data_IF_296717589622
#
_entry.id   IF_296717589622
#
_cell.length_a   1.000
_cell.length_b   1.000
_cell.length_c   1.000
_cell.angle_alpha   90.00
_cell.angle_beta   90.00
_cell.angle_gamma   90.00
#
_symmetry.space_group_name_H-M   'P 1'
#
loop_
_entity.id
_entity.type
_entity.pdbx_description
1 polymer ?
#
# COMPACT_ATOMS: atom_id res chain seq x y z
N UNK A 1 -36.98 4.07 -23.35
CA UNK A 1 -36.55 5.64 -22.76
C UNK A 1 -36.15 5.25 -21.23
N UNK A 2 -36.13 4.32 -20.64
CA UNK A 2 -35.47 3.54 -19.52
C UNK A 2 -33.91 4.09 -19.65
N UNK A 3 -32.95 3.89 -20.54
CA UNK A 3 -31.71 4.44 -20.55
C UNK A 3 -31.33 5.71 -20.18
N UNK A 4 -32.15 7.03 -20.47
CA UNK A 4 -32.14 8.17 -20.10
C UNK A 4 -32.64 8.78 -18.41
N UNK A 5 -32.96 7.82 -17.74
CA UNK A 5 -32.95 7.90 -16.36
C UNK A 5 -31.81 7.04 -15.55
N UNK A 6 -31.72 6.19 -16.42
CA UNK A 6 -30.57 5.37 -15.36
C UNK A 6 -29.12 5.90 -15.79
N UNK A 7 -29.26 6.62 -16.85
CA UNK A 7 -27.06 7.10 -17.08
C UNK A 7 -27.00 8.33 -15.91
N UNK A 8 -28.00 8.97 -15.59
CA UNK A 8 -27.48 9.71 -14.79
C UNK A 8 -27.81 9.74 -13.56
N UNK A 9 -28.50 8.53 -12.96
CA UNK A 9 -28.31 7.97 -11.66
C UNK A 9 -27.07 7.12 -11.35
N UNK A 10 -26.71 6.64 -12.91
CA UNK A 10 -25.47 5.69 -12.08
C UNK A 10 -24.13 6.41 -11.97
N UNK A 11 -24.54 7.85 -13.26
CA UNK A 11 -23.50 8.50 -13.00
C UNK A 11 -23.57 9.45 -11.48
N UNK A 12 -24.39 10.08 -10.53
CA UNK A 12 -24.44 10.22 -9.93
C UNK A 12 -24.22 9.10 -8.71
N UNK A 13 -24.33 8.17 -8.94
CA UNK A 13 -23.86 6.82 -7.76
C UNK A 13 -22.40 6.70 -7.65
N UNK A 14 -21.95 6.62 -9.58
CA UNK A 14 -20.56 6.86 -9.89
C UNK A 14 -19.13 7.93 -8.93
N UNK A 15 -19.91 8.98 -9.06
CA UNK A 15 -19.21 10.28 -9.04
C UNK A 15 -19.40 10.07 -7.19
N UNK A 16 -20.64 9.83 -6.47
CA UNK A 16 -20.36 9.66 -5.12
C UNK A 16 -19.29 8.48 -4.85
N UNK A 17 -19.55 7.46 -5.06
CA UNK A 17 -18.79 6.37 -4.89
C UNK A 17 -17.17 7.08 -5.15
N UNK A 18 -16.45 7.60 -6.09
CA UNK A 18 -15.00 7.89 -6.57
C UNK A 18 -15.20 9.24 -5.40
N UNK A 19 -16.05 10.16 -4.91
CA UNK A 19 -15.36 11.13 -4.24
C UNK A 19 -15.34 10.45 -2.51
N UNK A 20 -16.49 9.18 -2.34
CA UNK A 20 -15.90 8.74 -0.96
C UNK A 20 -14.85 7.74 -0.85
N UNK A 21 -14.58 7.26 -1.68
CA UNK A 21 -13.12 6.39 -2.38
C UNK A 21 -11.69 7.58 -2.11
N UNK A 22 -11.96 8.69 -2.83
CA UNK A 22 -11.05 9.69 -3.32
C UNK A 22 -11.09 10.36 -1.81
N UNK A 23 -12.00 11.27 -1.85
CA UNK A 23 -12.00 12.01 -0.41
C UNK A 23 -11.03 11.99 0.57
N UNK A 24 -10.54 10.91 1.39
CA UNK A 24 -9.67 10.97 1.96
C UNK A 24 -8.54 11.44 1.69
N UNK A 25 -7.84 10.82 -0.05
CA UNK A 25 -6.66 11.06 -0.73
C UNK A 25 -6.87 12.58 -1.06
N UNK A 26 -7.71 13.00 -0.90
CA UNK A 26 -7.87 14.33 -0.82
C UNK A 26 -7.52 15.48 0.15
N UNK A 27 -8.08 14.78 1.14
CA UNK A 27 -7.65 15.45 2.68
C UNK A 27 -5.99 15.30 2.86
N UNK A 28 -5.65 13.98 2.89
CA UNK A 28 -4.45 13.58 2.78
C UNK A 28 -3.08 14.89 2.35
N UNK A 29 -3.96 14.80 0.97
CA UNK A 29 -3.14 15.76 0.40
C UNK A 29 -3.23 17.36 0.25
N UNK A 30 -3.92 17.83 1.42
CA UNK A 30 -4.41 18.76 1.63
C UNK A 30 -3.21 18.86 2.72
N UNK A 31 -3.64 18.04 3.66
CA UNK A 31 -2.99 17.93 5.00
C UNK A 31 -1.14 17.66 4.58
N UNK A 32 -1.13 17.16 3.62
CA UNK A 32 0.45 17.28 3.68
C UNK A 32 1.50 18.73 2.86
N UNK A 33 0.69 19.53 2.79
CA UNK A 33 0.99 20.87 2.99
C UNK A 33 1.16 21.91 4.38
N UNK A 34 1.22 20.88 5.10
CA UNK A 34 1.08 21.28 6.71
C UNK A 34 2.56 21.58 7.24
N UNK A 35 2.79 23.12 8.27
CA UNK A 35 4.05 23.17 7.94
C UNK A 35 4.44 22.49 9.76
N UNK A 36 5.59 21.33 9.61
CA UNK A 36 7.15 21.10 10.52
C UNK A 36 6.46 20.41 11.93
N UNK A 37 7.20 20.06 12.19
CA UNK A 37 7.38 19.12 13.97
C UNK A 37 6.68 19.00 14.44
N UNK A 38 6.07 20.12 14.85
CA UNK A 38 5.29 20.06 15.84
C UNK A 38 3.95 20.14 15.40
N UNK A 39 3.43 20.31 14.41
CA UNK A 39 2.18 20.16 13.46
C UNK A 39 1.50 18.73 13.23
N UNK A 40 0.82 18.38 14.34
CA UNK A 40 0.29 16.83 13.93
C UNK A 40 -0.89 17.30 12.90
N UNK A 41 -1.51 16.08 11.96
CA UNK A 41 -2.07 16.04 10.88
C UNK A 41 -3.49 16.45 11.12
N UNK A 42 -3.95 18.08 11.21
CA UNK A 42 -5.21 18.63 12.10
C UNK A 42 -5.97 19.37 11.28
N UNK A 43 -7.00 19.50 10.70
CA UNK A 43 -7.75 20.59 10.15
C UNK A 43 -8.48 21.26 10.89
N UNK A 44 -8.87 22.97 10.28
CA UNK A 44 -8.05 22.79 9.04
C UNK A 44 -6.60 23.41 9.29
N UNK A 45 -5.78 23.87 8.51
CA UNK A 45 -4.51 24.22 8.39
C UNK A 45 -4.23 24.98 8.82
N UNK A 46 -3.28 25.10 9.95
CA UNK A 46 -2.69 26.74 10.50
C UNK A 46 -1.91 26.94 9.75
N UNK A 47 -0.50 26.41 9.26
CA UNK A 47 0.10 26.97 8.35
C UNK A 47 0.45 26.12 7.22
N UNK A 48 0.97 27.09 5.84
CA UNK A 48 1.13 26.57 4.96
C UNK A 48 2.60 26.14 4.27
N UNK A 49 2.97 24.92 4.21
CA UNK A 49 4.52 24.94 4.16
C UNK A 49 4.38 24.09 2.97
N UNK A 50 6.10 23.47 2.05
CA UNK A 50 6.54 22.46 1.54
C UNK A 50 7.50 21.49 2.72
N UNK A 51 7.35 21.39 3.81
CA UNK A 51 8.17 21.07 4.88
C UNK A 51 8.66 19.66 4.22
N UNK A 52 7.17 18.73 4.22
CA UNK A 52 7.36 17.39 4.44
C UNK A 52 7.71 17.05 2.69
N UNK A 53 7.81 17.89 2.05
CA UNK A 53 8.35 17.80 0.21
C UNK A 53 9.74 17.85 0.42
N UNK A 54 9.76 19.02 1.27
CA UNK A 54 11.45 19.22 1.05
C UNK A 54 12.24 18.29 2.36
N UNK A 55 11.47 17.28 3.02
CA UNK A 55 12.15 16.45 3.51
C UNK A 55 12.24 15.17 2.88
N UNK A 56 11.53 15.11 1.79
CA UNK A 56 12.16 13.52 1.10
C UNK A 56 13.03 13.81 0.51
N UNK A 57 13.52 15.36 0.11
CA UNK A 57 14.89 15.62 -0.44
C UNK A 57 16.18 15.60 0.43
N UNK A 58 16.07 15.18 2.00
CA UNK A 58 16.62 15.68 2.39
C UNK A 58 17.23 16.77 3.03
N UNK A 59 16.33 18.19 2.33
CA UNK A 59 16.57 19.45 2.22
C UNK A 59 16.14 20.02 4.03
N UNK A 60 15.77 19.12 4.67
CA UNK A 60 15.01 19.60 6.16
C UNK A 60 15.70 18.74 7.28
N UNK A 61 15.79 19.36 8.75
CA UNK A 61 16.62 18.75 9.74
C UNK A 61 15.53 17.07 10.09
N UNK A 62 16.35 16.01 10.46
CA UNK A 62 15.05 15.05 10.84
C UNK A 62 14.60 15.57 12.03
N UNK A 63 13.05 14.90 11.78
CA UNK A 63 11.88 15.70 13.16
C UNK A 63 11.72 14.21 13.92
N UNK A 64 11.28 14.79 15.07
CA UNK A 64 10.61 13.52 16.22
C UNK A 64 9.67 12.98 15.85
N UNK A 65 8.76 13.43 14.47
CA UNK A 65 7.56 12.27 13.88
C UNK A 65 8.42 11.73 12.91
N UNK A 66 9.36 12.32 12.55
CA UNK A 66 10.11 11.19 11.29
C UNK A 66 11.97 11.58 11.48
N UNK A 67 12.41 10.56 12.59
CA UNK A 67 13.30 10.50 12.85
C UNK A 67 14.84 10.15 11.41
N UNK A 68 14.07 9.19 11.08
CA UNK A 68 14.93 9.32 9.78
C UNK A 68 14.35 9.78 8.75
N UNK A 69 15.44 9.94 7.52
CA UNK A 69 15.47 10.12 6.44
C UNK A 69 14.27 9.31 5.36
N UNK A 70 13.30 10.22 4.93
CA UNK A 70 12.05 9.81 4.46
C UNK A 70 12.49 9.75 2.93
N UNK A 71 13.30 10.37 2.11
CA UNK A 71 13.67 9.92 0.78
C UNK A 71 14.14 8.39 1.02
N UNK A 72 15.28 8.20 1.30
CA UNK A 72 15.95 7.26 1.76
C UNK A 72 15.28 5.61 2.07
N UNK A 73 14.20 5.70 3.29
CA UNK A 73 12.87 5.03 3.51
C UNK A 73 12.13 4.79 2.26
N UNK A 74 11.96 5.57 1.30
CA UNK A 74 11.09 5.54 0.13
C UNK A 74 12.11 4.58 -1.07
N UNK A 75 13.32 4.95 -1.15
CA UNK A 75 14.09 4.45 -1.82
C UNK A 75 13.99 2.63 -1.53
N UNK A 76 14.35 2.12 -0.51
CA UNK A 76 14.49 0.95 0.25
C UNK A 76 13.29 0.25 -0.34
N UNK A 77 11.82 1.11 0.20
CA UNK A 77 10.46 0.48 -0.23
C UNK A 77 10.52 -0.13 -1.60
N UNK A 78 11.19 0.75 -2.39
CA UNK A 78 10.75 0.47 -3.87
C UNK A 78 11.52 -0.15 -3.71
N UNK A 79 13.34 -0.48 -3.55
CA UNK A 79 14.17 -1.92 -3.62
C UNK A 79 13.80 -2.94 -3.65
N UNK A 80 13.20 -3.27 -2.22
CA UNK A 80 12.02 -3.83 -1.81
C UNK A 80 10.86 -4.54 -2.54
N UNK A 81 9.86 -3.54 -2.88
CA UNK A 81 8.84 -3.93 -3.79
C UNK A 81 9.34 -4.55 -4.94
N UNK A 82 10.41 -3.96 -5.86
CA UNK A 82 10.48 -4.39 -7.12
C UNK A 82 11.03 -6.21 -6.93
N UNK A 83 12.10 -6.29 -5.79
CA UNK A 83 12.74 -7.76 -5.74
C UNK A 83 11.48 -8.49 -5.61
N UNK A 84 10.69 -7.81 -4.43
CA UNK A 84 9.31 -8.94 -3.94
C UNK A 84 8.45 -9.49 -5.19
N UNK A 85 8.16 -8.36 -5.81
CA UNK A 85 7.39 -8.43 -7.37
C UNK A 85 7.82 -9.34 -8.14
N UNK A 86 9.11 -9.38 -8.35
CA UNK A 86 10.46 -10.59 -9.19
C UNK A 86 9.87 -11.63 -9.07
N UNK A 87 10.44 -12.03 -7.72
CA UNK A 87 10.56 -13.42 -6.79
C UNK A 87 9.05 -13.73 -6.92
N UNK A 88 7.92 -12.84 -6.17
CA UNK A 88 6.60 -13.75 -6.39
C UNK A 88 6.06 -14.18 -7.59
N UNK A 89 6.34 -13.10 -8.74
CA UNK A 89 5.91 -13.33 -10.03
C UNK A 89 6.37 -14.72 -10.33
N UNK A 90 7.64 -14.55 -10.77
CA UNK A 90 8.61 -16.10 -11.12
C UNK A 90 8.00 -17.24 -10.66
N UNK A 91 7.76 -17.07 -8.86
CA UNK A 91 7.49 -18.09 -8.59
C UNK A 91 5.71 -19.13 -8.82
N UNK A 92 4.83 -17.43 -8.76
CA UNK A 92 3.64 -17.25 -9.13
C UNK A 92 3.30 -18.04 -10.31
N UNK A 93 4.02 -17.62 -11.59
CA UNK A 93 4.05 -18.15 -12.27
C UNK A 93 4.38 -19.70 -12.95
N UNK A 94 5.84 -19.78 -12.40
CA UNK A 94 5.86 -21.38 -12.52
C UNK A 94 5.05 -22.33 -11.92
N UNK A 95 4.52 -22.49 -10.48
CA UNK A 95 3.77 -22.93 -10.26
C UNK A 95 2.62 -22.69 -10.98
N UNK A 96 1.67 -21.58 -11.10
CA UNK A 96 0.89 -21.92 -12.76
C UNK A 96 1.39 -22.89 -13.24
N UNK A 97 2.33 -22.68 -14.46
CA UNK A 97 2.36 -23.50 -15.21
C UNK A 97 2.51 -25.05 -14.73
N UNK A 98 3.30 -25.27 -13.87
CA UNK A 98 2.83 -26.80 -13.27
C UNK A 98 1.65 -27.23 -13.14
N UNK A 99 0.54 -26.59 -12.37
CA UNK A 99 -0.69 -26.97 -12.42
C UNK A 99 -1.46 -26.68 -13.43
N UNK A 100 -0.68 -26.65 -14.99
CA UNK A 100 -1.49 -27.22 -16.31
C UNK A 100 -1.33 -28.31 -16.48
N UNK A 101 -0.65 -29.15 -16.31
CA UNK A 101 -0.82 -30.61 -16.52
C UNK A 101 -0.93 -31.49 -15.10
N UNK A 102 -1.84 -32.33 -14.93
CA UNK A 102 -2.12 -33.44 -14.08
C UNK A 102 -0.96 -33.81 -13.28
N UNK A 103 -0.69 -33.61 -12.59
CA UNK A 103 0.57 -34.16 -11.77
C UNK A 103 -0.24 -34.94 -10.42
N UNK A 104 0.69 -36.40 -9.96
CA UNK A 104 0.65 -36.82 -8.93
C UNK A 104 0.85 -36.22 -7.52
N UNK A 105 -0.34 -36.12 -6.76
CA UNK A 105 -0.52 -35.16 -5.48
C UNK A 105 -0.88 -33.44 -5.76
N UNK A 106 -1.24 -32.99 -7.12
CA UNK A 106 -1.85 -31.97 -7.35
C UNK A 106 -2.32 -31.39 -5.96
N UNK A 107 -3.48 -31.93 -5.75
CA UNK A 107 -4.59 -31.41 -4.84
C UNK A 107 -4.04 -31.16 -3.35
N UNK A 108 -2.82 -31.84 -2.86
CA UNK A 108 -2.55 -31.80 -1.65
C UNK A 108 -1.63 -30.49 -1.67
N UNK A 109 -0.81 -30.22 -3.28
CA UNK A 109 0.01 -28.98 -3.07
C UNK A 109 -0.80 -27.78 -3.11
N UNK A 110 -1.99 -27.49 -4.26
CA UNK A 110 -3.09 -27.18 -4.40
C UNK A 110 -3.64 -26.75 -2.97
N UNK A 111 -3.76 -27.34 -2.14
CA UNK A 111 -4.66 -26.76 -0.57
C UNK A 111 -3.20 -26.55 0.29
N UNK A 112 -1.93 -26.82 -0.10
CA UNK A 112 -0.57 -26.63 1.00
C UNK A 112 -0.84 -24.64 0.74
N UNK A 113 -0.77 -24.55 -0.76
CA UNK A 113 -0.50 -22.77 -1.11
C UNK A 113 -1.32 -21.87 -0.69
N UNK A 114 -3.07 -22.53 -1.12
CA UNK A 114 -4.31 -21.87 -0.30
C UNK A 114 -4.28 -21.24 1.07
N UNK A 115 -3.72 -22.48 1.58
CA UNK A 115 -3.33 -22.42 3.40
C UNK A 115 -2.54 -21.50 3.72
N UNK A 116 -1.85 -21.16 2.80
CA UNK A 116 -0.97 -19.67 3.05
C UNK A 116 -1.16 -19.02 2.84
N UNK A 117 -2.18 -18.80 1.78
CA UNK A 117 -2.59 -17.13 1.34
C UNK A 117 -3.41 -16.93 2.11
N UNK A 118 -4.24 -17.76 3.27
CA UNK A 118 -4.76 -17.87 4.37
C UNK A 118 -4.31 -17.03 5.62
N UNK A 119 -3.10 -17.14 5.83
CA UNK A 119 -2.42 -16.68 7.05
C UNK A 119 -2.47 -15.55 7.35
N UNK A 120 -3.14 -15.00 8.30
CA UNK A 120 -2.38 -13.76 8.57
C UNK A 120 -1.76 -12.73 9.22
N UNK A 121 -1.52 -11.53 8.23
CA UNK A 121 -0.12 -11.31 7.99
C UNK A 121 0.37 -10.74 9.47
N UNK A 122 -0.25 -10.75 10.76
CA UNK A 122 0.93 -10.62 11.71
C UNK A 122 1.18 -11.51 12.30
N UNK A 123 0.22 -13.09 12.24
CA UNK A 123 1.42 -13.84 12.41
C UNK A 123 2.89 -14.39 11.27
N UNK A 124 2.74 -14.17 10.40
CA UNK A 124 4.22 -14.18 9.34
C UNK A 124 4.89 -13.42 10.10
N UNK A 125 4.23 -11.94 10.38
CA UNK A 125 4.92 -10.51 10.59
C UNK A 125 6.39 -11.45 11.98
N UNK A 126 5.14 -11.63 13.02
CA UNK A 126 5.61 -12.27 14.23
C UNK A 126 6.86 -13.37 13.96
N UNK A 127 6.64 -14.56 13.26
CA UNK A 127 7.25 -15.18 12.77
C UNK A 127 8.30 -15.41 12.46
N UNK A 128 8.68 -14.52 10.98
CA UNK A 128 9.81 -13.79 10.75
C UNK A 128 10.75 -13.37 11.72
N UNK A 129 9.70 -12.56 12.54
CA UNK A 129 10.75 -11.48 13.47
C UNK A 129 11.23 -12.80 15.02
N UNK A 130 10.60 -13.62 14.98
CA UNK A 130 11.12 -14.65 15.63
C UNK A 130 12.44 -15.62 15.32
N UNK A 131 12.39 -16.28 13.87
CA UNK A 131 13.42 -16.31 13.51
C UNK A 131 15.01 -15.69 13.26
N UNK A 132 14.21 -14.70 12.78
CA UNK A 132 15.55 -13.80 12.76
C UNK A 132 16.17 -13.08 13.31
N UNK A 133 15.78 -13.00 14.52
CA UNK A 133 16.31 -12.50 16.08
C UNK A 133 16.67 -13.19 17.11
N UNK A 134 17.05 -14.69 16.63
CA UNK A 134 18.08 -15.73 17.09
C UNK A 134 19.31 -15.30 16.77
#
# INVERSE_FOLDING_TARGET
MESRILKPILAVYVVAFILFLYGPFFVLTILSFQQGPDGGPQFPIIEWSLYWYKQIFGLTPPSRIAPLPVGEALIRSLILAFMTMVTSTVLGVMSAQAFRRKFTGSSLVFYLIVLGMMVPGVLTGLGTSLLANN
#
